data_IF_229285056639
#
_entry.id   IF_229285056639
#
_cell.length_a   1.000
_cell.length_b   1.000
_cell.length_c   1.000
_cell.angle_alpha   90.00
_cell.angle_beta   90.00
_cell.angle_gamma   90.00
#
_symmetry.space_group_name_H-M   'P 1'
#
loop_
_entity.id
_entity.type
_entity.pdbx_description
1 polymer ?
#
# COMPACT_ATOMS: atom_id res chain seq x y z
N UNK A 1 33.01 22.81 -43.15
CA UNK A 1 32.89 21.62 -41.27
C UNK A 1 34.19 20.92 -41.23
N UNK A 2 35.06 21.52 -39.74
CA UNK A 2 36.31 21.33 -39.03
C UNK A 2 36.34 19.72 -38.85
N UNK A 3 37.57 18.82 -39.28
CA UNK A 3 37.78 17.64 -38.91
C UNK A 3 37.56 17.29 -37.62
N UNK A 4 37.57 18.04 -36.71
CA UNK A 4 37.03 18.30 -35.09
C UNK A 4 35.46 17.90 -34.68
N UNK A 5 34.91 18.69 -35.77
CA UNK A 5 33.27 17.85 -36.07
C UNK A 5 32.84 16.46 -36.16
N UNK A 6 33.52 15.68 -37.32
CA UNK A 6 33.83 14.39 -37.33
C UNK A 6 34.30 13.84 -36.09
N UNK A 7 35.63 13.89 -35.52
CA UNK A 7 36.14 13.73 -34.42
C UNK A 7 34.89 13.31 -32.77
N UNK A 8 34.15 14.32 -32.85
CA UNK A 8 33.57 14.74 -31.94
C UNK A 8 32.00 13.92 -31.74
N UNK A 9 31.62 13.70 -33.38
CA UNK A 9 30.53 12.88 -33.62
C UNK A 9 30.74 10.86 -33.72
N UNK A 10 31.79 10.80 -33.75
CA UNK A 10 32.40 9.42 -33.64
C UNK A 10 32.52 9.09 -32.46
N UNK A 11 32.82 10.09 -31.67
CA UNK A 11 32.83 9.45 -30.33
C UNK A 11 31.50 9.43 -29.18
N UNK A 12 30.74 10.43 -29.84
CA UNK A 12 29.37 10.59 -29.36
C UNK A 12 28.36 9.22 -29.93
N UNK A 13 28.89 8.92 -31.17
CA UNK A 13 28.24 7.66 -32.03
C UNK A 13 28.42 6.28 -31.01
N UNK A 14 29.79 6.45 -30.25
CA UNK A 14 29.79 5.00 -29.91
C UNK A 14 29.42 5.13 -28.23
N UNK A 15 29.43 6.27 -27.72
CA UNK A 15 28.67 6.33 -26.54
C UNK A 15 27.40 6.04 -26.62
N UNK A 16 26.94 6.50 -27.50
CA UNK A 16 25.75 6.42 -27.67
C UNK A 16 24.74 5.05 -28.06
N UNK A 17 26.00 4.33 -28.76
CA UNK A 17 25.38 2.59 -29.33
C UNK A 17 25.46 2.03 -27.87
N UNK A 18 26.73 2.02 -26.65
CA UNK A 18 26.75 1.77 -25.32
C UNK A 18 25.66 1.95 -24.96
N UNK A 19 25.07 2.82 -24.93
CA UNK A 19 23.83 3.84 -24.17
C UNK A 19 22.90 3.10 -24.64
N UNK A 20 22.81 2.57 -25.82
CA UNK A 20 21.69 2.07 -26.27
C UNK A 20 21.45 0.94 -26.31
N UNK A 21 22.54 -0.27 -25.64
CA UNK A 21 22.73 -1.54 -25.44
C UNK A 21 21.49 -1.46 -24.19
N UNK A 22 21.27 -0.48 -23.35
CA UNK A 22 21.20 -0.71 -21.87
C UNK A 22 19.28 -0.44 -21.72
N UNK A 23 19.01 0.26 -23.52
CA UNK A 23 17.72 0.26 -23.19
C UNK A 23 16.88 -0.93 -23.33
N UNK A 24 15.55 -0.78 -22.59
CA UNK A 24 15.17 -2.19 -22.40
C UNK A 24 15.24 -2.91 -21.09
N UNK A 25 16.62 -2.93 -20.56
CA UNK A 25 17.31 -3.32 -19.28
C UNK A 25 17.32 -2.66 -17.99
N UNK A 26 18.11 -1.77 -18.00
CA UNK A 26 18.52 -0.85 -16.53
C UNK A 26 18.08 0.46 -17.38
N UNK A 27 17.66 1.11 -18.46
CA UNK A 27 17.27 2.28 -19.14
C UNK A 27 15.81 2.16 -19.43
N UNK A 28 15.01 2.96 -19.22
CA UNK A 28 13.60 2.75 -19.80
C UNK A 28 13.61 3.72 -21.03
N UNK A 29 13.75 5.00 -21.14
CA UNK A 29 14.09 6.24 -21.88
C UNK A 29 15.43 6.79 -21.57
N UNK A 30 15.94 7.54 -23.28
CA UNK A 30 17.20 8.18 -23.23
C UNK A 30 17.20 9.00 -24.49
N UNK A 31 17.85 10.34 -24.12
CA UNK A 31 17.89 11.08 -25.23
C UNK A 31 18.88 11.12 -26.01
N UNK A 32 18.42 11.28 -27.41
CA UNK A 32 19.12 11.00 -28.47
C UNK A 32 19.86 12.61 -28.79
N UNK A 33 20.96 12.52 -29.52
CA UNK A 33 21.50 13.60 -30.85
C UNK A 33 20.74 13.60 -31.82
N UNK A 34 20.50 14.84 -32.11
CA UNK A 34 20.22 15.23 -33.46
C UNK A 34 20.66 14.36 -35.12
N UNK A 35 20.25 13.41 -35.36
CA UNK A 35 20.68 13.09 -36.57
C UNK A 35 21.34 11.73 -36.05
N UNK A 36 21.08 10.81 -34.42
CA UNK A 36 21.05 9.66 -34.35
C UNK A 36 19.86 8.77 -35.26
N UNK A 37 20.50 7.19 -34.99
CA UNK A 37 19.92 6.37 -35.41
C UNK A 37 18.91 6.07 -34.29
N UNK A 38 17.69 5.56 -34.62
CA UNK A 38 16.73 5.22 -33.19
C UNK A 38 17.08 3.78 -33.12
N UNK A 39 17.35 3.06 -31.69
CA UNK A 39 17.56 1.51 -31.45
C UNK A 39 16.24 0.80 -32.19
N UNK A 40 16.70 -0.35 -32.46
CA UNK A 40 16.10 -1.35 -33.28
C UNK A 40 15.09 -1.36 -31.92
N UNK A 41 13.53 -1.58 -32.09
CA UNK A 41 12.52 -2.41 -30.61
C UNK A 41 12.52 -1.21 -30.06
N UNK A 42 12.89 0.09 -30.45
CA UNK A 42 12.50 1.34 -29.58
C UNK A 42 11.58 2.04 -30.00
N UNK A 43 10.79 2.93 -29.49
CA UNK A 43 9.81 4.19 -29.96
C UNK A 43 10.85 5.16 -30.11
N UNK A 44 10.82 6.43 -30.83
CA UNK A 44 11.42 7.68 -30.68
C UNK A 44 10.65 8.51 -30.62
N UNK A 45 10.78 9.54 -29.88
CA UNK A 45 9.34 11.06 -29.52
C UNK A 45 10.73 12.36 -29.64
N UNK A 46 9.86 13.20 -30.35
CA UNK A 46 10.15 14.23 -30.14
C UNK A 46 9.60 15.34 -29.91
N UNK A 47 10.02 16.31 -28.75
CA UNK A 47 9.37 17.24 -28.01
C UNK A 47 9.99 18.30 -28.06
N UNK A 48 8.66 19.41 -28.80
CA UNK A 48 9.11 20.36 -28.22
C UNK A 48 8.91 21.50 -27.86
N UNK A 49 9.68 22.78 -27.90
CA UNK A 49 9.79 24.01 -27.05
C UNK A 49 8.17 23.96 -25.74
N UNK A 50 6.92 24.01 -27.21
CA UNK A 50 5.79 23.93 -26.64
C UNK A 50 5.08 22.92 -25.85
N UNK A 51 5.61 22.13 -25.66
CA UNK A 51 5.15 20.66 -25.00
C UNK A 51 4.53 19.98 -26.20
N UNK A 52 4.41 20.01 -27.32
CA UNK A 52 3.91 18.99 -28.17
C UNK A 52 5.21 17.97 -28.49
N UNK A 53 4.77 16.87 -28.30
CA UNK A 53 5.10 15.55 -28.67
C UNK A 53 4.76 15.36 -29.82
N UNK A 54 5.89 14.48 -30.97
CA UNK A 54 5.33 13.53 -31.93
C UNK A 54 6.34 12.71 -32.09
N UNK A 55 5.22 11.15 -31.88
CA UNK A 55 6.42 10.09 -32.21
C UNK A 55 6.86 9.94 -33.31
N UNK A 56 8.11 9.34 -33.64
CA UNK A 56 7.94 8.89 -35.32
C UNK A 56 7.28 7.42 -35.65
N UNK A 57 6.98 7.66 -36.92
CA UNK A 57 6.24 6.00 -37.05
C UNK A 57 6.81 5.06 -36.35
N UNK A 58 6.10 3.77 -35.82
CA UNK A 58 7.44 2.12 -35.58
C UNK A 58 7.92 1.77 -36.88
N UNK A 59 9.04 1.51 -36.43
CA UNK A 59 10.00 0.83 -37.41
C UNK A 59 9.60 -0.31 -38.74
N UNK A 60 9.50 0.66 -39.39
CA UNK A 60 8.86 -0.17 -40.42
C UNK A 60 9.68 -1.54 -40.84
N UNK A 61 8.67 -2.74 -40.62
CA UNK A 61 9.59 -4.02 -41.24
C UNK A 61 10.49 -4.42 -42.17
N UNK A 62 10.99 -3.30 -43.22
CA UNK A 62 11.87 -3.84 -43.68
C UNK A 62 14.02 -3.29 -43.74
N UNK A 63 13.74 -2.93 -42.28
CA UNK A 63 14.93 -3.16 -41.47
C UNK A 63 15.72 -1.95 -41.48
N UNK A 64 15.25 -0.69 -42.16
CA UNK A 64 15.79 0.85 -41.99
C UNK A 64 15.55 1.21 -40.82
N UNK A 65 17.01 1.71 -40.25
CA UNK A 65 17.43 2.47 -39.24
C UNK A 65 17.10 3.97 -39.38
N UNK A 66 15.62 4.19 -38.75
CA UNK A 66 15.59 5.57 -38.49
C UNK A 66 16.18 6.11 -38.12
N UNK A 67 16.77 7.63 -38.87
CA UNK A 67 17.34 8.58 -38.53
C UNK A 67 16.49 10.01 -38.21
N UNK A 68 17.03 10.12 -36.45
CA UNK A 68 16.07 11.51 -36.37
C UNK A 68 16.72 12.50 -36.80
N UNK A 69 15.25 13.49 -37.41
CA UNK A 69 15.31 14.87 -37.63
C UNK A 69 14.55 15.64 -36.83
N UNK A 70 15.66 16.53 -35.69
CA UNK A 70 15.27 17.12 -34.91
C UNK A 70 15.22 19.03 -35.07
N UNK A 71 14.43 20.04 -35.10
CA UNK A 71 14.90 21.41 -35.09
C UNK A 71 15.36 21.60 -34.00
N UNK A 72 15.58 23.23 -34.08
CA UNK A 72 17.18 23.79 -33.11
C UNK A 72 16.36 23.69 -31.90
N UNK A 73 14.97 23.60 -31.42
CA UNK A 73 14.10 24.17 -29.97
C UNK A 73 13.77 22.21 -29.82
N UNK A 74 13.73 21.51 -30.61
CA UNK A 74 13.47 20.32 -30.33
C UNK A 74 14.45 19.02 -29.53
N UNK A 75 14.03 18.25 -28.43
CA UNK A 75 14.65 17.41 -27.91
C UNK A 75 14.01 15.93 -28.52
N UNK A 76 15.00 14.77 -29.23
CA UNK A 76 14.35 13.54 -28.91
C UNK A 76 14.81 12.80 -28.05
N UNK A 77 13.75 11.76 -27.93
CA UNK A 77 14.15 10.72 -27.16
C UNK A 77 14.06 9.46 -27.39
N UNK A 78 14.48 8.06 -26.65
CA UNK A 78 13.80 6.92 -27.44
C UNK A 78 13.82 6.57 -26.01
N UNK A 79 12.59 5.09 -26.34
CA UNK A 79 12.66 4.25 -25.15
C UNK A 79 12.18 3.42 -25.83
N UNK A 80 12.27 1.96 -24.89
CA UNK A 80 12.00 0.97 -25.17
C UNK A 80 10.73 0.21 -24.29
N UNK A 81 9.21 0.02 -25.37
CA UNK A 81 8.25 -0.36 -24.67
C UNK A 81 7.87 -1.43 -23.48
N UNK A 82 9.45 -2.20 -23.49
CA UNK A 82 8.75 -3.24 -22.24
C UNK A 82 8.73 -4.79 -22.68
N UNK A 83 9.01 -5.48 -21.80
CA UNK A 83 7.95 -5.50 -20.90
C UNK A 83 9.09 -5.44 -19.47
N UNK A 84 8.74 -4.39 -18.27
CA UNK A 84 9.60 -4.32 -17.29
C UNK A 84 8.87 -4.86 -15.86
N UNK A 85 9.50 -4.85 -14.98
CA UNK A 85 9.52 -5.67 -13.57
C UNK A 85 10.26 -4.50 -12.47
N UNK A 86 9.33 -4.39 -11.28
CA UNK A 86 10.05 -3.63 -10.54
C UNK A 86 9.38 -4.04 -9.28
N UNK A 87 10.26 -3.89 -8.03
CA UNK A 87 9.41 -4.40 -6.81
C UNK A 87 9.92 -2.53 -6.17
N UNK A 88 8.11 -2.54 -5.45
CA UNK A 88 8.35 -1.18 -5.42
C UNK A 88 7.83 -1.22 -3.42
N UNK A 89 8.09 -0.91 -2.44
CA UNK A 89 7.85 -0.73 -1.03
C UNK A 89 7.16 0.77 -0.30
N UNK A 90 5.87 0.55 -1.23
CA UNK A 90 5.28 2.09 -0.97
C UNK A 90 4.32 2.36 0.58
N UNK A 91 4.49 0.94 0.94
CA UNK A 91 3.82 1.01 2.53
C UNK A 91 4.76 1.11 4.04
N UNK A 92 4.36 2.71 4.27
CA UNK A 92 5.29 3.38 5.77
C UNK A 92 5.33 2.69 6.77
N UNK A 93 4.02 2.09 7.03
CA UNK A 93 3.71 1.21 8.08
C UNK A 93 4.38 -0.32 8.16
N UNK A 94 4.46 -1.15 6.87
CA UNK A 94 5.25 -1.77 6.74
C UNK A 94 6.64 -2.42 5.51
N UNK A 95 7.38 -2.29 5.67
CA UNK A 95 8.28 -1.68 4.84
C UNK A 95 8.96 -3.18 4.19
N UNK A 96 8.58 -4.14 4.98
CA UNK A 96 9.04 -5.73 4.35
C UNK A 96 7.78 -6.77 3.33
N UNK A 97 6.41 -5.77 3.32
CA UNK A 97 5.51 -5.93 2.57
C UNK A 97 6.04 -4.51 1.26
N UNK A 98 5.98 -5.48 0.06
CA UNK A 98 5.74 -4.58 -1.16
C UNK A 98 5.16 -5.24 -2.20
N UNK A 99 5.51 -4.36 -3.60
CA UNK A 99 4.29 -4.58 -4.28
C UNK A 99 5.12 -4.79 -5.91
N UNK A 100 5.39 -5.74 -6.54
CA UNK A 100 5.96 -6.56 -8.12
C UNK A 100 5.10 -5.96 -8.57
N UNK A 101 5.66 -5.36 -9.77
CA UNK A 101 4.71 -4.69 -10.51
C UNK A 101 5.52 -4.58 -12.06
N UNK A 102 4.66 -5.30 -12.79
CA UNK A 102 5.10 -5.86 -14.33
C UNK A 102 3.84 -4.50 -15.22
N UNK A 103 4.84 -4.32 -16.07
CA UNK A 103 4.15 -3.34 -16.86
C UNK A 103 4.79 -2.65 -18.17
N UNK A 104 4.38 -2.22 -19.22
CA UNK A 104 4.69 -1.77 -20.49
C UNK A 104 4.24 -0.55 -20.61
N UNK A 105 5.02 0.45 -21.64
CA UNK A 105 4.87 1.52 -21.88
C UNK A 105 3.88 1.97 -23.02
N UNK A 106 2.92 2.39 -22.93
CA UNK A 106 1.47 2.40 -23.72
C UNK A 106 2.01 2.36 -25.11
N UNK A 107 1.92 1.77 -26.22
CA UNK A 107 1.88 1.97 -27.55
C UNK A 107 0.94 3.04 -28.49
N UNK A 108 1.74 3.81 -29.18
CA UNK A 108 1.04 5.12 -30.07
C UNK A 108 -0.27 4.74 -30.36
N UNK A 109 -1.53 5.50 -29.65
CA UNK A 109 -2.90 5.20 -30.17
C UNK A 109 -2.72 6.61 -31.08
N UNK A 110 -3.22 6.52 -32.38
CA UNK A 110 -3.42 7.16 -33.59
C UNK A 110 -4.30 8.20 -32.95
N UNK A 111 -5.34 8.24 -32.31
CA UNK A 111 -7.11 9.15 -31.61
C UNK A 111 -6.17 10.13 -30.24
N UNK A 112 -5.30 10.17 -29.79
CA UNK A 112 -4.84 10.40 -28.81
C UNK A 112 -3.63 11.82 -29.28
N UNK A 113 -3.81 12.56 -29.65
CA UNK A 113 -3.00 13.87 -30.18
C UNK A 113 -1.62 14.07 -29.04
N UNK A 114 -1.83 13.57 -27.22
CA UNK A 114 -0.33 13.51 -27.01
C UNK A 114 -0.51 12.37 -25.80
N UNK A 115 0.55 11.68 -26.06
CA UNK A 115 0.65 10.21 -25.09
C UNK A 115 0.89 10.46 -23.91
N UNK A 116 0.74 9.99 -22.45
CA UNK A 116 0.55 10.08 -21.52
C UNK A 116 2.31 10.05 -21.05
N UNK A 117 3.14 8.52 -20.98
CA UNK A 117 4.39 8.69 -20.91
C UNK A 117 5.42 9.82 -22.15
N UNK A 118 4.91 10.34 -23.01
CA UNK A 118 5.79 11.29 -23.71
C UNK A 118 5.43 12.71 -22.94
N UNK A 119 4.35 12.75 -22.59
CA UNK A 119 3.84 14.39 -21.23
C UNK A 119 4.89 14.02 -20.09
N UNK A 120 5.27 12.91 -19.54
CA UNK A 120 5.83 12.68 -18.48
C UNK A 120 7.26 12.81 -18.70
N UNK A 121 7.33 12.18 -19.86
CA UNK A 121 9.20 12.57 -20.77
C UNK A 121 9.67 14.10 -20.45
N UNK A 122 8.62 14.77 -21.03
CA UNK A 122 8.22 16.19 -20.84
C UNK A 122 8.63 17.09 -19.76
N UNK A 123 7.98 16.56 -18.75
CA UNK A 123 8.22 17.08 -16.87
C UNK A 123 9.09 16.69 -16.42
N UNK A 124 9.62 15.38 -16.91
CA UNK A 124 10.27 14.61 -15.45
C UNK A 124 11.54 14.32 -16.27
N UNK A 125 11.61 13.73 -17.37
CA UNK A 125 12.70 13.49 -18.06
C UNK A 125 13.75 14.47 -18.33
N UNK A 126 13.62 15.51 -18.07
CA UNK A 126 14.03 16.94 -19.39
C UNK A 126 15.54 17.24 -17.97
N UNK A 127 15.56 16.64 -17.06
CA UNK A 127 16.94 16.87 -16.54
C UNK A 127 18.21 16.22 -16.20
N UNK A 128 17.90 14.82 -16.97
CA UNK A 128 18.96 13.95 -17.22
C UNK A 128 19.09 13.78 -18.93
N UNK A 129 20.27 12.95 -18.95
CA UNK A 129 20.31 12.29 -20.55
C UNK A 129 19.38 10.82 -20.98
N UNK A 130 19.16 10.49 -19.74
CA UNK A 130 18.32 9.03 -19.07
C UNK A 130 17.86 8.98 -17.98
N UNK A 131 16.56 8.00 -18.34
CA UNK A 131 15.54 7.44 -17.71
C UNK A 131 16.16 5.83 -16.92
N UNK A 132 16.28 6.21 -15.92
CA UNK A 132 16.52 4.77 -15.69
C UNK A 132 15.27 3.70 -15.21
N UNK A 133 15.02 2.68 -14.97
CA UNK A 133 14.08 1.61 -14.49
C UNK A 133 14.15 2.20 -12.86
N UNK A 134 15.21 2.04 -12.24
CA UNK A 134 15.26 2.59 -10.62
C UNK A 134 14.78 3.95 -10.53
N UNK A 135 14.99 4.97 -11.44
CA UNK A 135 14.39 6.30 -11.18
C UNK A 135 12.83 6.50 -11.50
N UNK A 136 12.51 5.77 -12.53
CA UNK A 136 10.94 5.44 -12.74
C UNK A 136 10.46 4.81 -11.48
N UNK A 137 10.57 3.44 -10.97
CA UNK A 137 9.88 3.43 -9.99
C UNK A 137 10.16 3.97 -8.75
N UNK A 138 11.05 5.26 -8.48
CA UNK A 138 11.27 5.45 -7.26
C UNK A 138 9.92 7.09 -7.49
N UNK A 139 9.96 7.29 -8.90
CA UNK A 139 8.73 8.35 -9.21
C UNK A 139 7.86 7.90 -8.95
N UNK A 140 7.08 6.24 -9.46
CA UNK A 140 6.26 5.55 -9.29
C UNK A 140 5.98 5.29 -7.67
N UNK A 141 6.44 4.83 -6.95
CA UNK A 141 6.63 4.34 -5.42
C UNK A 141 6.19 5.85 -4.46
N UNK A 142 6.59 7.09 -5.00
CA UNK A 142 6.09 8.00 -4.24
C UNK A 142 5.25 9.03 -5.02
N UNK A 143 4.54 8.70 -6.01
CA UNK A 143 2.55 9.08 -6.47
C UNK A 143 2.21 8.22 -5.81
N UNK A 144 2.65 6.78 -5.66
CA UNK A 144 1.42 5.85 -4.61
C UNK A 144 1.58 5.97 -3.48
N UNK A 145 2.59 6.20 -2.35
CA UNK A 145 2.76 6.96 -1.64
C UNK A 145 1.81 8.09 -1.37
N UNK A 146 1.77 9.01 -2.36
CA UNK A 146 1.31 10.42 -1.83
C UNK A 146 -0.80 9.99 -1.85
N UNK A 147 -1.11 9.15 -3.37
CA UNK A 147 -2.34 8.63 -3.41
C UNK A 147 -2.84 7.91 -2.58
N UNK A 148 -2.13 6.64 -1.56
CA UNK A 148 -2.66 6.53 -0.17
C UNK A 148 -2.35 7.05 0.65
N UNK A 149 -1.75 8.59 0.98
CA UNK A 149 -1.51 9.38 1.95
C UNK A 149 -2.68 10.23 2.31
N UNK A 150 -3.17 10.50 0.80
CA UNK A 150 -4.46 11.38 0.47
C UNK A 150 -5.75 10.52 0.68
N UNK A 151 -5.41 9.02 0.83
CA UNK A 151 -6.85 8.51 0.66
C UNK A 151 -7.36 8.41 -0.58
N UNK A 152 -6.90 8.30 -2.00
CA UNK A 152 -7.23 8.14 -3.58
C UNK A 152 -6.92 6.93 -3.91
N UNK A 153 -6.23 5.99 -2.89
CA UNK A 153 -6.20 4.60 -3.02
C UNK A 153 -6.21 4.11 -1.50
N UNK A 154 -7.05 3.25 -1.41
CA UNK A 154 -7.14 2.56 -0.05
C UNK A 154 -6.20 1.10 0.03
N UNK A 155 -5.30 1.15 0.89
CA UNK A 155 -4.55 -0.25 1.30
C UNK A 155 -5.71 -1.22 1.13
N UNK A 156 -5.83 -2.25 0.17
CA UNK A 156 -6.29 -3.28 0.36
C UNK A 156 -5.85 -3.77 1.75
N UNK A 157 -6.56 -4.42 2.82
CA UNK A 157 -6.05 -5.25 4.01
C UNK A 157 -5.55 -6.74 3.75
N UNK A 158 -5.84 -7.26 2.10
CA UNK A 158 -5.48 -8.30 1.40
C UNK A 158 -6.66 -9.25 1.71
N UNK A 159 -7.76 -8.81 2.73
CA UNK A 159 -8.72 -9.91 3.21
C UNK A 159 -9.80 -10.46 1.69
N UNK A 160 -10.17 -9.78 0.81
CA UNK A 160 -10.38 -10.10 -0.53
C UNK A 160 -10.17 -9.89 -1.70
N UNK A 161 -10.92 -10.76 -2.67
CA UNK A 161 -9.85 -10.52 -4.37
C UNK A 161 -11.01 -9.33 -4.57
N UNK A 162 -12.07 -9.04 -4.18
CA UNK A 162 -12.39 -7.55 -4.43
C UNK A 162 -11.89 -6.35 -4.29
N UNK A 163 -11.93 -6.58 -2.72
CA UNK A 163 -10.55 -5.20 -2.25
C UNK A 163 -9.00 -4.96 -3.20
N UNK A 164 -8.92 -6.33 -3.34
CA UNK A 164 -7.41 -6.04 -4.23
C UNK A 164 -7.69 -5.91 -5.70
N UNK A 165 -8.59 -5.94 -6.23
CA UNK A 165 -8.81 -5.71 -7.46
C UNK A 165 -9.70 -4.05 -7.83
N UNK A 166 -10.26 -3.96 -6.37
CA UNK A 166 -10.54 -2.27 -6.29
C UNK A 166 -9.30 -1.47 -6.21
N UNK A 167 -7.88 -1.92 -5.50
CA UNK A 167 -6.98 -1.43 -5.41
C UNK A 167 -6.20 -1.49 -6.80
N UNK A 168 -6.30 -2.59 -7.38
CA UNK A 168 -5.33 -2.50 -8.76
C UNK A 168 -6.13 -2.05 -9.60
N UNK A 169 -7.72 -1.81 -9.43
CA UNK A 169 -7.99 -0.70 -10.62
C UNK A 169 -7.37 0.56 -10.73
N UNK A 170 -7.59 1.20 -9.21
CA UNK A 170 -7.39 2.72 -8.85
C UNK A 170 -5.69 2.66 -8.94
N UNK A 171 -4.77 1.47 -8.90
CA UNK A 171 -3.50 1.50 -9.38
C UNK A 171 -3.09 1.80 -11.00
N UNK A 172 -3.77 0.71 -11.43
CA UNK A 172 -3.66 0.71 -12.90
C UNK A 172 -3.84 2.33 -13.40
N UNK A 173 -5.31 2.91 -13.02
CA UNK A 173 -5.87 4.27 -13.29
C UNK A 173 -4.98 5.30 -12.96
N UNK A 174 -4.16 5.28 -11.71
CA UNK A 174 -3.15 6.50 -11.31
C UNK A 174 -2.07 6.61 -11.91
N UNK A 175 -1.56 5.34 -12.43
CA UNK A 175 -0.17 4.99 -13.28
C UNK A 175 -0.47 5.08 -14.79
N UNK A 176 -1.68 4.41 -15.32
CA UNK A 176 -2.09 5.13 -16.76
C UNK A 176 -2.55 6.88 -16.70
N UNK A 177 -3.03 7.35 -15.70
CA UNK A 177 -3.20 8.70 -15.59
C UNK A 177 -1.33 9.62 -15.92
N UNK A 178 -0.90 8.76 -14.73
CA UNK A 178 0.46 9.86 -14.48
C UNK A 178 1.38 9.77 -15.43
N UNK A 179 1.92 8.23 -15.73
CA UNK A 179 2.95 8.07 -16.22
C UNK A 179 2.59 7.28 -18.02
N UNK A 180 1.49 7.01 -18.03
CA UNK A 180 1.27 6.40 -18.98
C UNK A 180 1.71 5.18 -19.97
N UNK A 181 1.64 4.68 -18.53
CA UNK A 181 2.21 2.77 -18.61
C UNK A 181 0.65 2.22 -18.71
N UNK A 182 0.82 0.93 -19.01
CA UNK A 182 0.06 -0.55 -18.96
C UNK A 182 0.30 -1.07 -17.81
N UNK A 183 0.03 -1.27 -16.75
CA UNK A 183 0.34 -2.63 -15.91
C UNK A 183 -0.65 -3.86 -15.75
N UNK A 184 0.23 -4.44 -16.86
CA UNK A 184 0.13 -6.40 -16.93
C UNK A 184 -0.10 -7.16 -15.79
N UNK A 185 0.54 -6.80 -14.75
CA UNK A 185 1.07 -7.17 -12.90
C UNK A 185 1.22 -6.55 -12.05
N UNK A 186 0.51 -7.16 -10.92
CA UNK A 186 1.03 -6.40 -9.52
C UNK A 186 0.29 -7.04 -8.68
N UNK A 187 1.48 -7.52 -8.21
CA UNK A 187 1.59 -8.76 -6.75
C UNK A 187 1.81 -8.34 -5.87
N UNK A 188 1.43 -8.45 -4.29
CA UNK A 188 2.11 -8.45 -3.09
C UNK A 188 3.22 -9.31 -2.79
N UNK A 189 4.44 -8.97 -2.68
CA UNK A 189 5.43 -9.34 -2.47
C UNK A 189 6.12 -9.53 -1.08
N UNK A 190 6.92 -10.45 -0.48
CA UNK A 190 7.41 -9.98 0.83
C UNK A 190 9.29 -9.42 0.19
N UNK A 191 9.79 -8.59 0.53
CA UNK A 191 11.22 -7.52 0.02
C UNK A 191 12.14 -8.50 0.47
N UNK A 192 11.80 -9.40 1.92
CA UNK A 192 13.10 -9.78 2.43
C UNK A 192 14.14 -9.10 2.56
N UNK A 193 15.15 -9.75 2.66
CA UNK A 193 16.62 -8.71 2.47
C UNK A 193 16.95 -8.30 1.06
N UNK A 194 16.41 -8.09 0.74
CA UNK A 194 16.08 -6.81 -0.47
C UNK A 194 16.53 -5.48 -0.35
N UNK A 195 15.70 -5.52 1.24
CA UNK A 195 15.48 -4.40 1.94
C UNK A 195 16.34 -4.13 2.93
N UNK A 196 17.18 -3.16 3.18
CA UNK A 196 17.72 -2.47 4.22
C UNK A 196 16.95 -2.13 5.49
N UNK A 197 15.84 -2.90 6.19
CA UNK A 197 15.44 -2.95 7.07
C UNK A 197 16.18 -1.55 8.18
N UNK A 198 16.93 -2.28 8.75
CA UNK A 198 17.59 -1.70 10.01
C UNK A 198 18.06 -0.16 9.62
N UNK A 199 18.35 0.13 8.03
CA UNK A 199 18.64 1.15 7.16
C UNK A 199 17.34 2.22 7.01
N UNK A 200 15.96 1.58 7.13
CA UNK A 200 15.19 2.38 7.23
C UNK A 200 14.60 2.56 8.22
N UNK A 201 14.63 2.11 9.23
CA UNK A 201 14.20 2.70 10.39
C UNK A 201 15.23 3.61 11.21
N UNK A 202 16.43 3.32 11.17
CA UNK A 202 17.59 4.44 11.13
C UNK A 202 17.44 6.14 10.50
N UNK A 203 16.93 5.58 9.52
CA UNK A 203 16.77 7.13 8.50
C UNK A 203 15.33 7.70 9.19
N UNK A 204 13.92 6.52 9.43
CA UNK A 204 12.90 7.29 10.46
C UNK A 204 13.46 7.70 11.77
N UNK A 205 14.29 7.31 12.08
CA UNK A 205 14.32 7.49 13.71
C UNK A 205 15.31 9.18 13.79
N UNK A 206 15.90 9.55 12.34
CA UNK A 206 16.80 10.57 12.07
C UNK A 206 15.94 11.96 11.66
N UNK A 207 14.73 11.43 10.74
CA UNK A 207 14.00 12.43 10.51
C UNK A 207 12.89 13.00 11.52
N UNK A 208 12.59 11.96 12.38
CA UNK A 208 12.17 12.12 13.63
C UNK A 208 12.85 13.19 14.28
N UNK A 209 13.96 12.86 14.40
CA UNK A 209 15.10 13.79 15.67
C UNK A 209 15.24 14.71 14.85
N UNK A 210 15.06 15.36 13.36
CA UNK A 210 15.16 16.53 12.97
C UNK A 210 14.18 17.50 14.22
N UNK A 211 14.82 18.94 14.41
CA UNK A 211 14.28 19.35 14.96
C UNK A 211 13.20 20.34 14.02
N UNK A 212 11.97 19.96 14.26
CA UNK A 212 10.43 20.41 13.73
C UNK A 212 10.93 22.24 13.65
N UNK A 213 10.89 22.70 13.01
CA UNK A 213 11.05 24.13 12.73
C UNK A 213 9.75 24.92 14.14
N UNK A 214 10.24 25.49 15.01
CA UNK A 214 9.78 25.75 15.85
C UNK A 214 8.63 26.69 15.29
N UNK A 215 7.11 26.99 15.65
CA UNK A 215 5.81 27.15 15.23
C UNK A 215 6.70 28.37 14.93
N UNK A 216 6.10 29.36 14.17
CA UNK A 216 6.65 30.90 13.49
C UNK A 216 5.61 31.97 14.46
N UNK A 217 6.05 32.44 15.26
CA UNK A 217 5.06 33.15 15.74
C UNK A 217 4.01 33.18 14.81
N UNK A 218 2.89 33.26 15.45
CA UNK A 218 1.89 33.46 14.43
C UNK A 218 1.47 35.20 15.04
N UNK A 219 1.78 35.69 13.60
CA UNK A 219 1.54 37.25 13.29
C UNK A 219 0.27 38.12 14.06
N UNK A 220 0.39 38.89 15.29
CA UNK A 220 -0.30 39.10 16.09
C UNK A 220 -1.33 39.91 15.57
N UNK A 221 -2.11 39.92 15.71
CA UNK A 221 -3.21 40.81 14.90
C UNK A 221 -2.79 42.08 15.13
N UNK A 222 -2.52 43.06 14.33
CA UNK A 222 -2.52 44.49 14.34
C UNK A 222 -3.41 45.02 15.02
N UNK A 223 -3.49 45.72 16.15
CA UNK A 223 -4.42 46.54 17.15
C UNK A 223 -5.29 47.50 16.23
N UNK A 224 -6.86 47.25 16.47
CA UNK A 224 -7.37 47.66 15.47
C UNK A 224 -7.53 49.65 16.29
N UNK A 225 -7.28 50.09 15.55
CA UNK A 225 -7.36 51.43 15.68
C UNK A 225 -8.93 51.64 16.60
N UNK A 226 -9.21 51.77 17.29
CA UNK A 226 -10.60 52.13 18.04
C UNK A 226 -10.97 53.61 17.61
N UNK A 227 -11.76 54.00 16.86
CA UNK A 227 -12.74 55.19 16.39
C UNK A 227 -13.43 55.49 17.86
N UNK A 228 -13.58 56.63 18.12
CA UNK A 228 -13.80 57.21 19.36
C UNK A 228 -15.24 57.26 19.66
N UNK A 229 -16.21 56.30 20.37
CA UNK A 229 -17.55 55.87 20.70
C UNK A 229 -18.13 57.55 21.59
N UNK A 230 -18.86 57.89 20.38
CA UNK A 230 -19.96 58.91 21.54
C UNK A 230 -21.12 58.28 22.35
N UNK A 231 -21.22 59.12 23.31
CA UNK A 231 -22.27 58.53 24.35
C UNK A 231 -23.44 58.24 24.43
N UNK A 232 -24.33 57.60 24.45
CA UNK A 232 -25.84 57.44 25.27
C UNK A 232 -25.72 56.53 26.01
N UNK A 233 -26.66 56.35 27.34
CA UNK A 233 -27.80 56.32 27.71
C UNK A 233 -27.77 53.87 28.50
N UNK A 234 -27.73 54.42 29.52
CA UNK A 234 -27.78 53.13 30.64
C UNK A 234 -29.46 52.60 30.30
N UNK A 235 -29.69 51.56 30.79
CA UNK A 235 -30.66 50.54 31.50
C UNK A 235 -30.72 48.88 31.82
N UNK A 236 -30.18 48.75 32.54
CA UNK A 236 -31.33 47.62 33.83
C UNK A 236 -31.08 46.16 33.33
N UNK A 237 -30.43 45.49 34.26
CA UNK A 237 -30.78 44.13 35.17
C UNK A 237 -30.58 43.17 34.85
N UNK A 238 -29.81 42.08 35.65
CA UNK A 238 -30.61 41.11 35.87
C UNK A 238 -29.91 39.49 35.17
N UNK A 239 -28.93 38.92 36.14
CA UNK A 239 -28.62 37.39 36.31
C UNK A 239 -30.68 36.88 36.39
N UNK A 240 -30.30 35.20 36.09
CA UNK A 240 -29.06 34.30 36.52
C UNK A 240 -29.24 33.07 35.65
N UNK A 241 -28.17 31.84 35.71
CA UNK A 241 -27.45 30.45 35.06
C UNK A 241 -29.31 29.39 35.42
N UNK A 242 -28.90 28.79 34.28
CA UNK A 242 -29.37 27.37 34.63
C UNK A 242 -29.24 26.50 33.87
N UNK A 243 -28.50 25.66 34.82
CA UNK A 243 -28.13 24.49 34.89
C UNK A 243 -29.19 22.93 34.70
N UNK A 244 -29.03 22.07 34.02
CA UNK A 244 -29.51 21.33 33.52
C UNK A 244 -29.02 19.73 33.65
N UNK A 245 -28.94 19.24 34.75
CA UNK A 245 -28.70 18.01 35.03
C UNK A 245 -29.88 17.01 34.27
N UNK A 246 -29.76 15.94 33.45
CA UNK A 246 -30.96 14.87 32.80
C UNK A 246 -30.09 13.75 33.64
N UNK A 247 -31.19 13.05 34.10
CA UNK A 247 -31.50 11.81 35.18
C UNK A 247 -31.87 10.72 34.31
N UNK A 248 -30.61 9.40 34.50
CA UNK A 248 -31.09 8.10 33.97
C UNK A 248 -32.29 7.61 34.26
N UNK A 249 -32.86 7.39 33.18
CA UNK A 249 -34.17 6.46 33.74
C UNK A 249 -33.87 5.20 33.00
N UNK A 250 -33.54 4.09 33.63
CA UNK A 250 -33.55 2.62 33.71
C UNK A 250 -34.84 2.03 32.63
N UNK A 251 -35.01 1.72 31.68
CA UNK A 251 -36.03 0.60 31.01
C UNK A 251 -35.00 -0.48 31.04
N UNK A 252 -35.78 -1.36 31.30
CA UNK A 252 -35.77 -3.10 31.30
C UNK A 252 -35.67 -3.29 29.79
N UNK A 253 -34.10 -3.79 29.08
CA UNK A 253 -34.47 -4.00 27.59
C UNK A 253 -35.19 -5.38 27.59
N UNK A 254 -36.16 -5.15 26.44
CA UNK A 254 -37.15 -6.29 25.84
C UNK A 254 -36.01 -7.61 25.30
N UNK A 255 -36.63 -8.85 25.10
CA UNK A 255 -35.92 -9.62 24.77
C UNK A 255 -35.56 -9.57 23.35
N UNK A 256 -33.66 -9.51 22.89
CA UNK A 256 -33.09 -9.44 21.79
C UNK A 256 -33.38 -10.26 20.99
N UNK A 257 -34.50 -10.31 19.40
CA UNK A 257 -34.42 -11.20 18.33
C UNK A 257 -32.72 -12.04 18.39
N UNK A 258 -32.75 -13.07 17.43
CA UNK A 258 -31.95 -14.17 17.70
C UNK A 258 -31.24 -13.16 16.63
N UNK A 259 -30.18 -13.00 17.19
CA UNK A 259 -28.86 -12.11 16.22
C UNK A 259 -28.76 -12.94 14.60
N UNK A 260 -28.71 -12.22 13.77
CA UNK A 260 -28.12 -12.74 11.93
C UNK A 260 -27.36 -13.19 12.28
N UNK A 261 -27.43 -14.74 11.46
CA UNK A 261 -25.96 -15.20 11.46
C UNK A 261 -25.01 -14.41 11.08
N UNK A 262 -23.47 -14.29 11.62
CA UNK A 262 -22.63 -13.78 11.10
C UNK A 262 -22.16 -13.94 9.88
N UNK A 263 -22.00 -13.13 8.63
CA UNK A 263 -21.73 -13.31 7.33
C UNK A 263 -19.82 -13.39 6.86
N UNK A 264 -20.05 -13.71 5.95
CA UNK A 264 -18.42 -13.97 5.65
C UNK A 264 -17.78 -12.54 5.41
N UNK A 265 -18.54 -11.42 5.05
CA UNK A 265 -18.14 -9.95 5.01
C UNK A 265 -17.53 -9.85 6.58
N UNK A 266 -18.08 -10.20 7.85
CA UNK A 266 -17.89 -10.06 8.89
C UNK A 266 -16.24 -10.49 9.78
N UNK A 267 -16.32 -11.55 8.91
CA UNK A 267 -15.42 -12.64 9.32
C UNK A 267 -13.86 -12.56 8.60
N UNK A 268 -14.12 -11.60 7.32
CA UNK A 268 -12.52 -11.02 6.78
C UNK A 268 -12.71 -9.44 7.43
N UNK A 269 -13.48 -8.89 7.53
CA UNK A 269 -13.34 -7.42 8.34
C UNK A 269 -12.40 -8.12 9.73
N UNK A 270 -13.29 -9.23 10.69
CA UNK A 270 -12.81 -9.40 11.76
C UNK A 270 -10.71 -9.94 11.78
N UNK A 271 -10.78 -10.64 10.80
CA UNK A 271 -9.34 -11.19 10.10
C UNK A 271 -8.49 -9.83 10.34
N UNK A 272 -9.08 -8.63 8.68
CA UNK A 272 -8.13 -7.62 9.01
C UNK A 272 -8.19 -6.62 10.17
N UNK A 273 -8.84 -6.17 11.29
CA UNK A 273 -8.79 -5.71 12.04
C UNK A 273 -7.69 -6.19 13.14
N UNK A 274 -7.22 -8.03 13.00
CA UNK A 274 -6.31 -8.94 13.45
C UNK A 274 -5.30 -8.80 13.25
N UNK A 275 -4.78 -8.40 11.50
CA UNK A 275 -3.87 -8.56 10.89
C UNK A 275 -3.13 -7.26 11.13
N UNK A 276 -4.61 -5.80 11.24
CA UNK A 276 -3.74 -4.61 11.85
C UNK A 276 -2.91 -4.19 12.92
N UNK A 277 -4.20 -4.75 13.88
CA UNK A 277 -3.96 -4.17 15.26
C UNK A 277 -2.71 -5.60 16.14
N UNK A 278 -2.86 -6.52 15.94
CA UNK A 278 -1.98 -7.52 16.35
C UNK A 278 -0.39 -6.88 16.19
N UNK A 279 0.38 -6.40 15.13
CA UNK A 279 1.70 -5.51 15.02
C UNK A 279 1.27 -4.48 16.32
N UNK A 280 0.90 -3.57 15.68
CA UNK A 280 0.34 -2.50 16.74
C UNK A 280 0.32 -2.37 17.95
N UNK A 281 -0.21 -3.74 18.68
CA UNK A 281 -0.27 -3.99 20.37
C UNK A 281 1.12 -4.30 20.37
N UNK A 282 1.61 -5.69 19.57
CA UNK A 282 2.69 -5.58 19.88
C UNK A 282 4.00 -4.92 20.38
N UNK A 283 3.98 -3.82 19.33
CA UNK A 283 4.79 -2.58 18.87
C UNK A 283 4.48 -1.78 20.64
N UNK A 284 3.05 -1.63 20.86
CA UNK A 284 2.55 -0.94 22.61
C UNK A 284 3.23 -1.44 23.49
N UNK A 285 3.79 -2.98 23.59
CA UNK A 285 3.90 -3.56 24.45
C UNK A 285 5.51 -3.81 24.77
N UNK A 286 6.00 -3.76 23.48
CA UNK A 286 7.33 -3.24 23.85
C UNK A 286 7.95 -2.01 24.14
N UNK A 287 7.25 -0.72 23.68
CA UNK A 287 7.33 0.04 24.52
C UNK A 287 7.00 -0.07 26.19
N UNK A 288 6.50 -0.76 26.85
CA UNK A 288 6.44 -0.47 28.66
C UNK A 288 7.34 -1.02 29.09
N UNK A 289 7.48 0.56 30.00
CA UNK A 289 8.50 0.66 30.95
C UNK A 289 8.62 -0.74 31.77
N UNK A 290 9.41 -1.68 31.87
CA UNK A 290 9.62 -2.84 32.78
C UNK A 290 10.26 -2.24 34.09
N UNK A 291 9.84 -2.83 35.55
CA UNK A 291 10.63 -2.78 36.38
C UNK A 291 11.63 -3.79 36.53
N UNK A 292 12.78 -3.48 37.31
CA UNK A 292 13.93 -4.30 37.02
C UNK A 292 13.57 -5.62 37.48
N UNK A 293 14.24 -7.03 37.21
CA UNK A 293 13.73 -7.67 37.32
C UNK A 293 13.70 -9.02 36.51
N UNK A 294 14.24 -9.78 36.33
CA UNK A 294 15.10 -10.76 35.20
C UNK A 294 13.42 -11.08 34.51
N UNK A 295 12.74 -11.97 35.98
CA UNK A 295 11.43 -12.44 35.25
C UNK A 295 10.40 -12.27 35.01
N UNK A 296 10.15 -10.47 35.06
CA UNK A 296 9.19 -9.67 34.37
C UNK A 296 9.63 -9.78 33.11
N UNK A 297 10.88 -9.56 32.88
CA UNK A 297 11.64 -9.81 31.33
C UNK A 297 11.36 -10.78 30.55
N UNK A 298 11.22 -12.01 31.31
CA UNK A 298 11.07 -13.03 30.61
C UNK A 298 9.34 -13.64 30.24
N UNK A 299 9.07 -13.07 31.02
CA UNK A 299 7.37 -12.84 30.70
C UNK A 299 6.97 -12.17 29.59
N UNK A 300 7.46 -11.25 29.49
CA UNK A 300 7.17 -9.94 28.66
C UNK A 300 7.52 -10.76 27.31
N UNK A 301 8.44 -10.72 27.48
CA UNK A 301 9.58 -11.80 25.76
C UNK A 301 8.61 -12.77 25.41
N UNK A 302 8.24 -13.83 26.44
CA UNK A 302 6.94 -14.89 25.97
C UNK A 302 5.90 -14.27 25.17
N UNK A 303 5.43 -13.16 26.13
CA UNK A 303 4.06 -12.58 25.16
C UNK A 303 4.12 -11.76 24.29
N UNK A 304 5.68 -11.27 23.70
CA UNK A 304 5.51 -10.76 22.13
C UNK A 304 5.72 -12.17 21.41
N UNK A 305 6.74 -12.98 21.68
CA UNK A 305 6.82 -14.22 21.04
C UNK A 305 5.86 -14.55 20.77
N UNK A 306 4.80 -14.92 21.63
CA UNK A 306 3.67 -15.35 21.14
C UNK A 306 2.29 -14.45 20.34
N UNK A 307 2.39 -13.24 20.37
CA UNK A 307 1.88 -12.03 19.63
C UNK A 307 2.67 -12.54 18.10
N UNK A 308 3.94 -12.74 17.72
CA UNK A 308 4.60 -12.53 16.93
C UNK A 308 3.73 -14.07 16.08
N UNK A 309 3.49 -14.75 16.55
CA UNK A 309 2.78 -16.14 16.18
C UNK A 309 1.92 -16.01 15.82
N UNK A 310 0.92 -15.77 16.48
CA UNK A 310 -0.06 -15.15 16.65
C UNK A 310 -0.56 -14.12 15.46
N UNK A 311 0.49 -13.62 14.82
CA UNK A 311 0.35 -12.62 14.32
C UNK A 311 0.59 -13.18 12.85
N UNK A 312 1.64 -14.23 12.53
CA UNK A 312 2.13 -14.81 11.52
C UNK A 312 0.78 -16.01 11.27
N UNK A 313 0.21 -16.71 11.75
CA UNK A 313 -1.22 -17.19 11.74
C UNK A 313 -2.36 -16.59 11.60
N UNK A 314 -2.49 -15.22 11.28
CA UNK A 314 -3.27 -14.24 10.97
C UNK A 314 -2.75 -14.13 8.97
N UNK A 315 -1.67 -14.21 9.77
CA UNK A 315 -1.39 -13.46 7.87
C UNK A 315 -1.51 -14.53 7.25
N UNK A 316 -1.63 -15.98 7.78
CA UNK A 316 -1.57 -17.36 6.86
C UNK A 316 -3.08 -18.31 6.77
N UNK A 317 -3.99 -17.08 7.58
CA UNK A 317 -5.21 -17.92 7.30
C UNK A 317 -6.13 -17.23 5.98
N UNK A 318 -6.65 -17.57 5.18
CA UNK A 318 -7.63 -17.05 4.08
C UNK A 318 -9.11 -16.89 4.57
N UNK A 319 -9.49 -15.25 4.01
CA UNK A 319 -10.98 -15.55 4.21
C UNK A 319 -11.73 -16.55 4.14
N UNK A 320 -12.82 -16.25 4.38
CA UNK A 320 -13.96 -17.77 3.96
C UNK A 320 -14.64 -17.40 2.55
N UNK A 321 -14.16 -16.12 2.08
CA UNK A 321 -14.52 -16.00 1.04
C UNK A 321 -13.05 -16.45 -0.40
N UNK A 322 -11.99 -16.39 0.43
CA UNK A 322 -10.78 -17.08 -0.24
C UNK A 322 -10.63 -18.62 0.23
N UNK A 323 -10.94 -19.08 0.80
CA UNK A 323 -10.85 -20.39 1.24
C UNK A 323 -11.04 -21.56 0.32
N UNK A 324 -11.75 -21.47 -0.38
CA UNK A 324 -11.80 -22.17 -2.05
C UNK A 324 -12.03 -21.65 -3.02
N UNK A 325 -11.24 -21.27 -3.76
CA UNK A 325 -11.57 -19.89 -5.39
C UNK A 325 -12.83 -20.78 -6.34
N UNK A 326 -14.20 -19.80 -5.90
CA UNK A 326 -14.83 -20.71 -6.55
C UNK A 326 -15.63 -21.39 -6.29
N UNK A 327 -15.71 -22.06 -4.71
CA UNK A 327 -16.43 -22.74 -4.02
C UNK A 327 -17.21 -22.50 -3.07
N UNK A 328 -18.45 -22.12 -2.36
CA UNK A 328 -18.74 -21.61 -1.21
C UNK A 328 -18.22 -22.50 -0.44
N UNK A 329 -17.90 -22.69 0.99
CA UNK A 329 -17.89 -23.27 2.40
C UNK A 329 -19.58 -24.01 2.60
N UNK A 330 -19.50 -25.16 3.20
CA UNK A 330 -20.51 -25.02 3.39
C UNK A 330 -20.96 -24.53 5.03
N UNK A 331 -22.26 -24.01 4.96
CA UNK A 331 -22.57 -22.80 6.27
C UNK A 331 -21.84 -23.26 7.69
N UNK A 332 -22.51 -24.47 8.14
CA UNK A 332 -21.89 -24.61 9.10
C UNK A 332 -20.48 -25.07 9.43
N UNK A 333 -19.54 -24.78 8.63
CA UNK A 333 -18.23 -24.24 8.80
C UNK A 333 -17.93 -22.63 8.54
N UNK A 334 -18.59 -22.19 7.54
CA UNK A 334 -18.94 -20.78 7.50
C UNK A 334 -18.79 -20.31 8.84
N UNK A 335 -20.09 -20.74 9.91
CA UNK A 335 -20.38 -20.22 11.03
C UNK A 335 -19.22 -20.81 11.75
N UNK A 336 -19.15 -21.55 11.64
CA UNK A 336 -17.51 -22.03 13.25
C UNK A 336 -16.12 -21.58 13.11
N UNK A 337 -15.54 -20.91 12.06
CA UNK A 337 -14.92 -19.92 11.53
C UNK A 337 -14.83 -18.72 12.02
N UNK A 338 -16.00 -18.21 11.61
CA UNK A 338 -16.59 -16.41 11.44
C UNK A 338 -16.59 -16.73 12.62
N UNK A 339 -17.00 -17.45 14.16
CA UNK A 339 -17.41 -17.74 15.06
C UNK A 339 -15.60 -17.32 16.04
N UNK A 340 -14.70 -18.28 15.82
CA UNK A 340 -13.46 -18.16 16.39
C UNK A 340 -12.71 -16.93 15.76
N UNK A 341 -13.22 -16.35 14.77
CA UNK A 341 -12.46 -15.09 14.30
C UNK A 341 -13.02 -13.65 14.93
N UNK A 342 -14.10 -13.70 15.78
CA UNK A 342 -14.66 -13.10 15.90
C UNK A 342 -14.40 -12.72 17.64
N UNK A 343 -14.69 -14.12 18.07
CA UNK A 343 -13.56 -14.64 19.47
C UNK A 343 -12.51 -14.00 19.49
N UNK A 344 -11.83 -14.11 18.75
CA UNK A 344 -10.05 -13.72 18.51
C UNK A 344 -10.44 -12.14 18.63
N UNK A 345 -11.25 -11.74 17.67
CA UNK A 345 -11.12 -10.28 18.08
C UNK A 345 -11.84 -9.60 19.36
N UNK A 346 -12.49 -10.37 20.00
CA UNK A 346 -13.25 -10.34 21.69
C UNK A 346 -11.59 -10.19 22.38
N UNK A 347 -10.74 -11.03 22.18
CA UNK A 347 -9.79 -11.22 22.84
C UNK A 347 -8.89 -10.06 22.52
N UNK A 348 -8.74 -9.46 21.48
CA UNK A 348 -8.13 -8.55 20.95
C UNK A 348 -8.16 -7.38 21.51
N UNK A 349 -9.62 -6.98 21.59
CA UNK A 349 -10.10 -5.69 22.76
C UNK A 349 -9.77 -5.73 23.81
N UNK A 350 -10.18 -6.93 24.50
CA UNK A 350 -9.50 -7.00 26.02
C UNK A 350 -7.84 -6.70 26.10
N UNK A 351 -7.00 -7.06 25.00
CA UNK A 351 -5.45 -7.39 25.13
C UNK A 351 -5.15 -5.70 24.55
N UNK A 352 -6.09 -4.62 24.17
CA UNK A 352 -5.88 -3.22 23.75
C UNK A 352 -6.15 -2.71 25.41
N UNK A 353 -7.39 -2.72 25.78
CA UNK A 353 -7.87 -2.72 27.34
C UNK A 353 -6.57 -2.80 28.55
N UNK A 354 -6.14 -4.45 28.24
CA UNK A 354 -4.75 -5.12 29.05
C UNK A 354 -3.87 -3.67 29.00
N UNK A 355 -3.26 -3.00 27.66
CA UNK A 355 -1.95 -3.07 27.08
C UNK A 355 -2.35 -1.35 27.93
N UNK A 356 -3.63 -0.66 27.71
CA UNK A 356 -3.77 1.26 28.52
C UNK A 356 -3.60 0.57 30.17
N UNK A 357 -4.04 -0.45 30.37
CA UNK A 357 -3.65 -0.92 32.52
C UNK A 357 -2.28 -0.75 32.74
N UNK A 358 -1.85 -1.65 31.67
CA UNK A 358 -0.23 -1.89 31.82
C UNK A 358 0.41 -0.41 31.79
N UNK A 359 0.42 0.26 30.64
CA UNK A 359 0.89 1.61 30.24
C UNK A 359 0.77 2.77 31.88
N UNK A 360 -0.26 2.31 33.04
CA UNK A 360 -0.77 3.41 33.60
C UNK A 360 -0.47 2.51 34.97
N UNK A 361 0.38 0.95 34.90
CA UNK A 361 0.40 0.17 35.90
C UNK A 361 1.60 0.78 37.51
N UNK A 362 0.90 0.99 38.45
CA UNK A 362 2.65 0.76 39.57
C UNK A 362 3.26 -0.91 39.35
N UNK A 363 4.27 -0.33 39.47
CA UNK A 363 5.20 -1.86 39.54
C UNK A 363 4.98 -2.95 40.10
N UNK A 364 4.31 -2.73 41.23
CA UNK A 364 3.59 -4.04 42.31
C UNK A 364 2.38 -5.01 41.50
N UNK A 365 1.61 -3.76 40.47
CA UNK A 365 0.75 -4.54 39.58
C UNK A 365 0.79 -5.05 38.94
N UNK A 366 2.10 -4.87 37.74
CA UNK A 366 2.51 -5.44 36.79
C UNK A 366 2.41 -6.89 36.86
N UNK A 367 3.17 -7.72 37.74
CA UNK A 367 2.95 -9.35 37.47
C UNK A 367 1.45 -10.08 37.54
N UNK A 368 0.08 -9.20 37.92
CA UNK A 368 -1.16 -9.68 37.82
C UNK A 368 -1.17 -9.45 36.94
N UNK A 369 -1.23 -8.19 36.23
CA UNK A 369 -1.18 -7.65 34.51
C UNK A 369 -0.55 -8.41 33.74
N UNK A 370 0.45 -8.94 33.96
CA UNK A 370 0.78 -10.05 32.84
C UNK A 370 0.43 -11.70 33.05
N UNK A 371 -0.26 -11.78 33.96
CA UNK A 371 -1.04 -13.07 34.00
C UNK A 371 -2.45 -13.14 33.56
N UNK A 372 -3.29 -11.68 33.60
CA UNK A 372 -4.13 -11.27 32.34
C UNK A 372 -4.22 -11.64 31.03
N UNK A 373 -2.54 -10.41 30.52
CA UNK A 373 -2.07 -11.03 29.54
C UNK A 373 -1.63 -12.56 28.93
N UNK A 374 -1.11 -13.08 29.89
CA UNK A 374 -0.99 -15.04 29.51
C UNK A 374 -2.19 -15.58 29.08
N UNK A 375 -3.65 -15.01 30.08
CA UNK A 375 -4.75 -15.67 29.35
C UNK A 375 -5.45 -15.10 28.67
N UNK A 376 -5.17 -13.74 28.15
CA UNK A 376 -6.42 -12.87 27.11
C UNK A 376 -5.28 -13.66 26.02
N UNK A 377 -4.33 -13.83 25.53
CA UNK A 377 -3.40 -14.47 24.59
C UNK A 377 -3.62 -16.09 24.42
N UNK A 378 -3.74 -17.28 25.66
CA UNK A 378 -4.00 -18.26 25.62
C UNK A 378 -5.84 -18.24 24.43
N UNK A 379 -6.34 -17.20 25.04
CA UNK A 379 -7.88 -17.52 24.60
C UNK A 379 -7.68 -17.42 23.17
N UNK A 380 -7.21 -16.01 22.67
CA UNK A 380 -6.85 -15.86 21.34
C UNK A 380 -6.28 -16.91 20.53
N UNK A 381 -5.49 -17.82 21.02
CA UNK A 381 -5.06 -18.76 20.50
C UNK A 381 -5.66 -20.02 20.01
N UNK A 382 -6.35 -20.00 21.16
CA UNK A 382 -7.82 -21.25 21.59
C UNK A 382 -8.64 -20.88 20.08
N UNK A 383 -8.96 -19.37 20.44
CA UNK A 383 -9.99 -19.42 18.92
C UNK A 383 -9.37 -18.99 17.80
N UNK A 384 -8.44 -18.63 17.31
CA UNK A 384 -7.61 -19.32 15.97
C UNK A 384 -7.26 -20.38 15.58
N UNK A 385 -7.16 -21.35 16.70
CA UNK A 385 -7.01 -22.74 16.87
C UNK A 385 -7.88 -23.22 15.93
N UNK A 386 -9.47 -22.95 17.21
CA UNK A 386 -11.13 -23.66 16.37
C UNK A 386 -11.56 -22.96 14.98
N UNK A 387 -10.73 -21.73 14.42
CA UNK A 387 -11.09 -21.64 13.28
C UNK A 387 -10.39 -22.51 12.84
N UNK A 388 -9.03 -22.69 12.90
CA UNK A 388 -8.31 -23.93 11.92
C UNK A 388 -8.47 -25.10 11.70
N UNK A 389 -9.00 -25.89 13.12
CA UNK A 389 -9.71 -27.19 13.00
C UNK A 389 -10.83 -27.14 12.24
N UNK A 390 -11.57 -25.57 12.24
CA UNK A 390 -12.71 -25.93 11.02
C UNK A 390 -12.73 -26.50 9.76
N UNK A 391 -11.04 -26.43 9.11
CA UNK A 391 -10.73 -26.78 8.11
C UNK A 391 -10.60 -28.54 7.96
N UNK A 392 -10.55 -29.43 9.02
CA UNK A 392 -9.88 -31.08 9.10
C UNK A 392 -11.44 -32.01 9.58
N UNK A 393 -12.64 -31.44 9.78
CA UNK A 393 -13.84 -32.16 9.93
C UNK A 393 -14.37 -33.09 8.85
N UNK A 394 -14.65 -34.32 8.95
CA UNK A 394 -15.03 -35.06 7.90
C UNK A 394 -16.21 -34.40 7.54
N UNK A 395 -16.38 -34.43 5.50
CA UNK A 395 -17.48 -34.39 5.17
C UNK A 395 -18.44 -35.20 5.41
N UNK A 396 -19.70 -34.36 5.67
CA UNK A 396 -21.02 -35.03 6.42
C UNK A 396 -20.88 -36.00 5.28
N UNK A 397 -21.35 -36.79 5.18
CA UNK A 397 -21.49 -38.56 4.14
C UNK A 397 -22.83 -38.02 3.62
N UNK A 398 -23.47 -36.88 2.56
CA UNK A 398 -24.53 -36.20 2.33
C UNK A 398 -24.34 -35.67 0.89
N UNK A 399 -23.45 -35.04 0.36
CA UNK A 399 -23.47 -34.38 -0.46
C UNK A 399 -23.04 -35.62 -1.42
N UNK A 400 -23.96 -36.11 -2.14
CA UNK A 400 -23.76 -37.08 -3.19
C UNK A 400 -22.85 -36.55 -4.40
N UNK A 401 -21.72 -37.10 -4.86
CA UNK A 401 -21.08 -36.82 -5.85
C UNK A 401 -22.55 -36.93 -7.29
N UNK A 402 -22.93 -35.72 -7.83
CA UNK A 402 -23.84 -35.68 -9.06
C UNK A 402 -22.78 -35.04 -9.90
N UNK A 403 -22.08 -36.42 -9.85
CA UNK A 403 -20.90 -36.57 -11.48
C UNK A 403 -20.62 -38.09 -11.51
N UNK A 404 -21.84 -38.73 -11.31
CA UNK A 404 -20.95 -40.32 -12.09
C UNK A 404 -21.27 -40.05 -13.55
N UNK A 405 -20.20 -39.90 -14.13
CA UNK A 405 -20.50 -40.45 -15.74
C UNK A 405 -20.81 -41.70 -16.16
N UNK A 406 -21.40 -41.92 -17.11
CA UNK A 406 -22.00 -43.00 -17.31
C UNK A 406 -20.58 -43.76 -17.93
N UNK A 407 -20.73 -44.88 -17.44
CA UNK A 407 -19.11 -45.84 -18.07
C UNK A 407 -19.94 -46.51 -19.57
N UNK A 408 -18.75 -45.90 -20.15
CA UNK A 408 -19.48 -46.58 -21.48
C UNK A 408 -19.04 -48.05 -21.52
N UNK A 409 -19.56 -48.95 -21.89
CA UNK A 409 -19.28 -50.41 -21.65
C UNK A 409 -18.72 -50.89 -23.62
N UNK A 410 -17.89 -50.96 -23.21
CA UNK A 410 -17.11 -51.32 -24.86
C UNK A 410 -18.11 -52.02 -25.44
N UNK A 411 -18.80 -52.18 -26.53
CA UNK A 411 -19.39 -53.25 -27.20
C UNK A 411 -18.43 -54.05 -28.06
N UNK A 412 -18.67 -55.47 -27.66
CA UNK A 412 -18.24 -56.25 -28.46
C UNK A 412 -18.60 -56.44 -29.79
#
# INVERSE_FOLDING_TARGET
MSLFQRLRRGLAAHDDQAASARLGKDVLAMRLAGGSIVPPDCTAVILGESGQARRLPEFRAGGAAQRLVCGEKESAWCFHPGPYSVDLAPFALAPELGLRLGFVVDAPDPRVSQQRFDLFLSSEGGQGEALSVQAFAAAVQDSLRLALAQGRLELPPCTSAEEWTAFRAGLNELLYIRFGITVEDCMPVDLGDGIDFAAILRARASADAAPRPEPQPEPQPEPVRQEPATAAGPASAALPASSVTSAVSASIPAPRAPAEAPCAGDDAAALRRLFLELPALSGGLRMLDLPQGQGLFLVHQGLLQRLALLALDVNTMPALAMAAPGQHLPAARQRRRSGGTLQAVTALDEAWGLLARLKLAAADAMPTLLDDADRILANMELSLEQRRAAQDGPEAPGAARIYELPRIEPSL
#
